data_IF_649248469067
#
_entry.id   IF_649248469067
#
_cell.length_a   1.000
_cell.length_b   1.000
_cell.length_c   1.000
_cell.angle_alpha   90.00
_cell.angle_beta   90.00
_cell.angle_gamma   90.00
#
_symmetry.space_group_name_H-M   'P 1'
#
loop_
_entity.id
_entity.type
_entity.pdbx_description
1 polymer ?
#
# COMPACT_ATOMS: atom_id res chain seq x y z
N UNK A 1 -2.58 50.87 -5.40
CA UNK A 1 -2.30 50.03 -4.25
C UNK A 1 -2.59 48.85 -4.49
N UNK A 2 -1.37 48.36 -4.21
CA UNK A 2 -0.66 46.65 -4.49
C UNK A 2 -1.20 46.41 -3.32
N UNK A 3 -2.45 45.32 -3.47
CA UNK A 3 -2.08 44.24 -2.75
C UNK A 3 -1.13 43.37 -2.08
N UNK A 4 0.07 43.24 -1.34
CA UNK A 4 0.92 42.02 -1.54
C UNK A 4 0.01 40.77 -0.76
N UNK A 5 -0.16 39.69 -1.43
CA UNK A 5 -0.21 38.21 -1.08
C UNK A 5 1.12 37.99 -0.03
N UNK A 6 0.84 38.27 1.09
CA UNK A 6 1.96 37.45 1.85
C UNK A 6 1.62 35.96 2.21
N UNK A 7 2.25 35.41 1.70
CA UNK A 7 2.18 33.96 1.68
C UNK A 7 1.95 33.20 3.44
N UNK A 8 1.08 32.68 3.74
CA UNK A 8 1.02 32.35 5.32
C UNK A 8 2.38 31.40 5.37
N UNK A 9 3.41 32.12 5.96
CA UNK A 9 4.58 30.96 7.01
C UNK A 9 3.81 29.70 7.03
N UNK A 10 3.92 28.44 6.72
CA UNK A 10 3.67 27.09 7.39
C UNK A 10 3.50 27.13 9.07
N UNK A 11 2.68 26.56 9.96
CA UNK A 11 2.24 26.85 11.21
C UNK A 11 3.45 25.32 11.58
N UNK A 12 4.52 25.24 12.39
CA UNK A 12 5.77 24.94 13.03
C UNK A 12 6.70 24.50 11.92
N UNK A 13 7.25 25.07 10.99
CA UNK A 13 8.33 24.66 10.68
C UNK A 13 8.38 23.59 9.67
N UNK A 14 7.17 23.37 9.12
CA UNK A 14 7.10 22.24 8.04
C UNK A 14 6.95 22.66 6.80
N UNK A 15 7.74 21.65 5.80
CA UNK A 15 7.68 22.53 4.25
C UNK A 15 6.34 21.87 3.90
N UNK A 16 6.27 23.29 3.55
CA UNK A 16 5.18 23.35 2.51
C UNK A 16 5.16 22.92 1.17
N UNK A 17 4.69 21.54 0.70
CA UNK A 17 4.75 21.05 -0.82
C UNK A 17 3.13 21.05 -1.29
N UNK A 18 3.70 21.71 -2.70
CA UNK A 18 2.18 21.53 -4.03
C UNK A 18 1.82 20.56 -4.71
N UNK A 19 1.14 19.90 -4.93
CA UNK A 19 1.44 18.81 -5.52
C UNK A 19 0.35 19.07 -6.87
N UNK A 20 0.73 19.09 -7.70
CA UNK A 20 -0.11 19.25 -9.51
C UNK A 20 -0.37 18.47 -10.17
N UNK A 21 -0.87 18.32 -11.25
CA UNK A 21 -0.89 17.20 -12.02
C UNK A 21 0.21 16.99 -12.85
N UNK A 22 1.36 18.54 -12.67
CA UNK A 22 2.86 18.38 -13.40
C UNK A 22 3.69 18.91 -12.71
N UNK A 23 3.25 19.16 -11.56
CA UNK A 23 4.84 19.71 -10.25
C UNK A 23 4.42 19.10 -9.74
N UNK A 24 6.04 19.64 -8.19
CA UNK A 24 5.78 18.74 -7.21
C UNK A 24 6.98 19.97 -6.29
N UNK A 25 6.14 21.21 -5.77
CA UNK A 25 6.99 22.29 -5.63
C UNK A 25 6.59 22.42 -4.01
N UNK A 26 8.18 22.58 -3.85
CA UNK A 26 8.89 22.52 -1.94
C UNK A 26 8.86 24.39 -1.86
N UNK A 27 8.49 24.68 -1.04
CA UNK A 27 8.69 26.29 -0.40
C UNK A 27 10.31 26.04 0.24
N UNK A 28 10.68 25.08 0.89
CA UNK A 28 11.99 25.16 0.73
C UNK A 28 12.62 23.66 0.40
N UNK A 29 13.89 23.36 -0.33
CA UNK A 29 14.67 22.43 -0.57
C UNK A 29 15.67 21.91 0.64
N UNK A 30 15.63 22.30 1.88
CA UNK A 30 16.11 21.93 2.70
C UNK A 30 15.83 21.64 4.39
N UNK A 31 16.31 20.83 4.57
CA UNK A 31 15.51 20.70 6.33
C UNK A 31 16.94 20.29 7.49
N UNK A 32 16.97 20.20 8.52
CA UNK A 32 17.87 19.86 9.68
C UNK A 32 17.29 18.15 9.96
N UNK A 33 18.92 17.85 10.53
CA UNK A 33 18.44 16.31 10.89
C UNK A 33 17.55 16.19 12.06
N UNK A 34 16.60 15.27 12.46
CA UNK A 34 15.59 14.86 13.30
C UNK A 34 14.34 14.87 12.28
N UNK A 35 13.37 14.93 13.14
CA UNK A 35 11.80 15.47 12.34
C UNK A 35 11.30 16.64 10.87
N UNK A 36 11.51 15.87 10.16
CA UNK A 36 11.25 16.86 9.35
C UNK A 36 9.53 16.44 8.49
N UNK A 37 8.79 17.47 8.79
CA UNK A 37 7.78 17.90 8.87
C UNK A 37 7.42 18.05 7.21
N UNK A 38 6.45 17.32 6.40
CA UNK A 38 5.79 17.75 5.27
C UNK A 38 4.14 18.23 5.33
N UNK A 39 3.81 19.16 4.94
CA UNK A 39 2.49 19.58 4.50
C UNK A 39 1.94 19.63 3.08
N UNK A 40 1.80 18.58 2.71
CA UNK A 40 1.15 18.77 1.01
C UNK A 40 0.20 18.86 0.96
N UNK A 41 -0.50 19.67 -0.02
CA UNK A 41 -1.47 20.38 -0.21
C UNK A 41 -1.65 19.59 -2.09
N UNK A 42 -2.80 19.14 -2.43
CA UNK A 42 -2.96 19.12 -3.41
C UNK A 42 -3.82 20.08 -4.06
N UNK A 43 -3.41 20.57 -5.52
CA UNK A 43 -3.93 21.48 -6.01
C UNK A 43 -4.29 20.88 -7.43
N UNK A 44 -3.75 19.80 -7.66
CA UNK A 44 -4.20 19.33 -9.11
C UNK A 44 -5.52 18.92 -9.06
N UNK A 45 -6.20 17.74 -10.02
CA UNK A 45 -7.39 17.57 -10.38
C UNK A 45 -7.34 16.03 -10.30
N UNK A 46 -6.18 15.26 -9.83
CA UNK A 46 -6.04 13.82 -9.41
C UNK A 46 -5.71 13.67 -7.87
N UNK A 47 -6.24 12.64 -7.86
CA UNK A 47 -5.80 12.15 -5.94
C UNK A 47 -4.70 12.38 -6.16
N UNK A 48 -3.28 12.57 -5.57
CA UNK A 48 -2.21 12.08 -4.76
C UNK A 48 -1.35 11.94 -3.89
N UNK A 49 0.00 11.24 -3.90
CA UNK A 49 0.72 11.04 -2.93
C UNK A 49 2.17 11.57 -2.86
N UNK A 50 2.16 11.48 -1.32
CA UNK A 50 3.68 12.04 -1.59
C UNK A 50 4.98 11.14 -0.90
N UNK A 51 5.81 11.21 -1.12
CA UNK A 51 7.06 10.14 -0.85
C UNK A 51 8.19 10.86 -0.21
N UNK A 52 9.13 10.19 0.83
CA UNK A 52 10.98 11.06 0.96
C UNK A 52 11.12 9.17 0.94
N UNK A 53 12.51 9.91 0.22
CA UNK A 53 13.33 8.04 -0.60
C UNK A 53 14.42 8.73 0.00
N UNK A 54 14.86 7.86 0.71
CA UNK A 54 16.53 7.36 1.10
C UNK A 54 17.01 7.16 0.40
N UNK A 55 18.78 6.50 1.00
CA UNK A 55 19.65 5.55 0.11
C UNK A 55 18.76 4.40 -0.40
N UNK A 56 19.66 4.13 -1.75
CA UNK A 56 18.66 3.48 -2.68
C UNK A 56 17.44 3.16 -3.25
N UNK A 57 16.62 4.80 -3.02
CA UNK A 57 15.71 4.83 -3.53
C UNK A 57 14.49 4.07 -2.36
N UNK A 58 14.63 3.91 -0.99
CA UNK A 58 14.00 2.88 -0.30
C UNK A 58 13.01 4.52 0.22
N UNK A 59 11.88 3.97 0.51
CA UNK A 59 10.69 4.65 1.35
C UNK A 59 11.33 4.84 2.75
N UNK A 60 11.08 6.36 3.33
CA UNK A 60 11.61 6.42 4.61
C UNK A 60 10.25 7.14 5.11
N UNK A 61 9.52 7.03 4.72
CA UNK A 61 7.42 8.03 4.77
C UNK A 61 7.25 8.18 3.91
N UNK A 62 5.57 8.32 3.62
CA UNK A 62 4.44 8.56 2.82
C UNK A 62 3.26 9.31 3.17
N UNK A 63 2.44 9.86 2.48
CA UNK A 63 1.27 10.09 2.75
C UNK A 63 0.57 9.99 1.67
N UNK A 64 -0.11 9.03 1.28
CA UNK A 64 -1.52 9.01 0.49
C UNK A 64 -2.98 9.55 0.19
N UNK A 65 -3.55 9.43 -0.65
CA UNK A 65 -4.58 9.18 -0.83
C UNK A 65 -5.55 11.22 -0.48
N UNK A 66 -4.52 11.90 -1.03
CA UNK A 66 -4.85 13.41 -1.04
C UNK A 66 -5.54 13.63 -1.70
N UNK A 67 -6.72 13.87 -2.17
CA UNK A 67 -7.70 13.95 -2.85
C UNK A 67 -7.77 15.76 -3.09
N UNK A 68 -8.36 16.19 -4.19
CA UNK A 68 -8.19 17.53 -4.78
C UNK A 68 -8.76 18.42 -3.70
N UNK A 69 -7.82 19.49 -3.92
CA UNK A 69 -8.06 20.71 -2.67
C UNK A 69 -7.96 19.82 -1.39
N UNK A 70 -7.37 19.15 -0.93
CA UNK A 70 -7.17 18.88 0.34
C UNK A 70 -5.85 18.83 0.82
N UNK A 71 -4.87 18.54 2.04
CA UNK A 71 -3.93 18.63 2.07
C UNK A 71 -3.45 17.36 3.09
N UNK A 72 -2.53 16.77 3.40
CA UNK A 72 -1.85 15.41 3.76
C UNK A 72 -0.87 16.32 5.03
N UNK A 73 -0.49 15.75 6.14
CA UNK A 73 0.86 16.03 7.01
C UNK A 73 1.72 14.24 6.56
N UNK A 74 2.91 14.68 6.86
CA UNK A 74 4.10 13.74 6.57
C UNK A 74 5.06 14.20 7.61
N UNK A 75 5.53 13.36 8.69
CA UNK A 75 6.29 13.25 9.57
C UNK A 75 7.05 12.64 9.68
N UNK A 76 8.76 12.58 8.91
CA UNK A 76 10.07 11.30 9.27
C UNK A 76 10.99 11.70 9.71
N UNK A 77 11.28 10.78 10.93
CA UNK A 77 12.64 11.05 11.31
C UNK A 77 13.87 10.84 10.23
N UNK A 78 14.91 11.54 10.00
CA UNK A 78 15.92 11.41 9.43
C UNK A 78 17.24 11.96 9.97
N UNK A 79 17.88 10.99 10.59
CA UNK A 79 19.07 11.12 11.31
C UNK A 79 20.35 11.14 10.45
N UNK A 80 20.61 11.19 9.55
CA UNK A 80 21.71 11.10 8.66
C UNK A 80 21.34 12.43 7.86
N UNK A 81 22.44 13.76 7.69
CA UNK A 81 22.76 14.68 6.87
C UNK A 81 22.83 13.99 5.44
N UNK A 82 22.25 15.07 4.32
CA UNK A 82 22.56 13.76 3.41
C UNK A 82 21.90 14.66 2.24
N UNK A 83 21.53 13.85 0.61
CA UNK A 83 20.94 14.73 -0.22
C UNK A 83 19.72 13.35 -0.44
N UNK A 84 18.20 13.65 -0.09
CA UNK A 84 17.04 13.08 -0.16
C UNK A 84 16.12 13.07 -1.55
N UNK A 85 15.67 12.39 -1.88
CA UNK A 85 14.30 12.29 -2.91
C UNK A 85 13.48 12.31 -2.37
N UNK A 86 12.05 13.58 -2.46
CA UNK A 86 10.63 13.46 -2.81
C UNK A 86 9.97 13.27 -3.90
N UNK A 87 8.75 12.60 -3.80
CA UNK A 87 7.98 12.73 -5.17
C UNK A 87 6.58 13.06 -4.50
N UNK A 88 5.86 13.94 -5.53
CA UNK A 88 4.27 13.67 -5.94
C UNK A 88 4.33 12.56 -6.17
N UNK A 89 2.97 12.07 -6.82
CA UNK A 89 2.28 11.05 -7.87
C UNK A 89 1.15 11.46 -8.09
N UNK A 90 0.53 12.30 -9.08
CA UNK A 90 -0.31 12.74 -9.47
C UNK A 90 -1.53 11.31 -9.67
N UNK A 91 -2.71 10.93 -9.48
CA UNK A 91 -2.91 9.91 -9.98
C UNK A 91 -2.71 8.71 -9.17
N UNK A 92 -1.67 8.94 -7.93
CA UNK A 92 -1.15 7.60 -7.84
C UNK A 92 -0.24 6.69 -8.31
N UNK A 93 0.13 7.11 -9.86
CA UNK A 93 0.91 6.05 -10.52
C UNK A 93 2.10 6.20 -10.90
N UNK A 94 2.82 5.84 -11.59
CA UNK A 94 4.45 5.61 -11.79
C UNK A 94 4.91 6.11 -10.80
N UNK A 95 6.49 6.91 -11.24
CA UNK A 95 7.70 7.32 -10.36
C UNK A 95 7.51 8.46 -9.75
N UNK A 96 6.84 9.07 -10.11
CA UNK A 96 5.74 10.53 -9.48
C UNK A 96 6.98 11.21 -10.16
N UNK A 97 6.72 12.58 -9.88
CA UNK A 97 7.18 14.15 -10.45
C UNK A 97 8.48 14.64 -9.42
N UNK A 98 9.67 14.01 -9.38
CA UNK A 98 10.91 14.16 -8.01
C UNK A 98 11.57 15.12 -7.90
N UNK A 99 11.85 15.33 -7.03
CA UNK A 99 12.55 16.38 -6.40
C UNK A 99 13.90 15.93 -5.34
N UNK A 100 14.91 16.95 -5.31
CA UNK A 100 15.85 16.80 -4.13
C UNK A 100 15.85 17.75 -2.58
N UNK A 101 16.31 17.14 -1.74
CA UNK A 101 16.15 18.19 -0.49
C UNK A 101 17.55 17.72 0.17
N UNK A 102 17.85 18.91 0.54
CA UNK A 102 19.12 18.74 1.12
C UNK A 102 18.68 18.68 2.84
N UNK A 103 19.56 17.41 3.74
CA UNK A 103 19.30 17.47 5.49
C UNK A 103 20.40 17.72 5.92
N UNK A 104 20.99 18.80 6.31
CA UNK A 104 21.77 19.37 7.40
C UNK A 104 21.70 19.15 8.54
N UNK A 105 22.93 18.89 9.11
CA UNK A 105 23.19 19.59 10.64
C UNK A 105 24.12 17.98 11.39
N UNK A 106 23.74 17.63 12.31
CA UNK A 106 24.60 16.57 12.73
C UNK A 106 24.18 15.47 12.87
N UNK A 107 24.96 14.34 12.49
CA UNK A 107 23.95 12.80 12.70
C UNK A 107 23.41 13.07 14.03
N UNK A 108 22.46 12.55 14.04
CA UNK A 108 21.47 12.62 14.82
C UNK A 108 21.62 10.96 15.38
N UNK A 109 21.86 10.63 16.95
CA UNK A 109 21.04 9.26 17.34
C UNK A 109 19.44 8.90 17.22
N UNK A 110 19.40 7.82 16.62
CA UNK A 110 18.06 7.52 16.46
C UNK A 110 17.04 7.84 17.70
N UNK A 111 16.23 7.88 17.97
CA UNK A 111 15.33 8.23 19.31
C UNK A 111 15.49 6.76 19.58
N UNK A 112 15.48 6.78 20.93
CA UNK A 112 15.43 5.75 22.00
C UNK A 112 13.72 4.58 21.93
N UNK A 113 14.01 3.89 20.61
CA UNK A 113 12.64 3.12 20.56
C UNK A 113 12.48 2.39 22.06
N UNK A 114 11.16 2.63 22.45
CA UNK A 114 11.29 1.88 23.76
C UNK A 114 11.69 0.39 23.65
N UNK A 115 11.78 -0.50 24.57
CA UNK A 115 12.69 -1.99 24.05
C UNK A 115 10.74 -2.61 24.07
N UNK A 116 10.12 -2.19 24.60
CA UNK A 116 9.06 -3.22 24.37
C UNK A 116 8.21 -3.03 22.77
N UNK A 117 8.37 -2.05 21.92
CA UNK A 117 8.28 -1.31 20.53
C UNK A 117 8.65 -2.26 19.59
N UNK A 118 10.43 -2.17 19.98
CA UNK A 118 11.29 -2.94 19.20
C UNK A 118 11.39 -4.26 19.35
N UNK A 119 10.97 -4.89 20.49
CA UNK A 119 10.24 -6.42 20.32
C UNK A 119 9.24 -7.04 19.77
N UNK A 120 8.03 -6.02 19.78
CA UNK A 120 7.23 -6.08 18.80
C UNK A 120 7.12 -6.14 17.62
N UNK A 121 8.02 -5.02 17.00
CA UNK A 121 8.51 -4.71 16.07
C UNK A 121 9.63 -6.28 15.47
N UNK A 122 10.44 -6.57 16.11
CA UNK A 122 10.84 -7.93 15.73
C UNK A 122 10.20 -9.25 15.33
N UNK A 123 8.82 -9.58 16.20
CA UNK A 123 8.03 -10.48 16.48
C UNK A 123 7.42 -10.31 14.69
N UNK A 124 6.86 -9.15 14.69
CA UNK A 124 6.08 -8.82 13.17
C UNK A 124 7.16 -8.98 12.32
N UNK A 125 8.59 -8.76 12.34
CA UNK A 125 9.55 -9.24 11.17
C UNK A 125 9.73 -10.72 10.82
N UNK A 126 9.53 -11.27 11.89
CA UNK A 126 9.28 -12.34 12.14
C UNK A 126 7.84 -13.17 10.94
N UNK A 127 6.75 -12.65 11.86
CA UNK A 127 5.84 -12.88 10.57
C UNK A 127 5.68 -12.45 9.28
N UNK A 128 6.21 -10.96 8.81
CA UNK A 128 6.67 -10.75 7.69
C UNK A 128 7.47 -11.57 6.87
N UNK A 129 8.30 -12.37 7.74
CA UNK A 129 9.62 -13.12 6.69
C UNK A 129 8.79 -14.67 6.71
N UNK A 130 7.69 -14.93 7.32
CA UNK A 130 6.87 -16.40 7.44
C UNK A 130 6.39 -15.94 6.00
N UNK A 131 5.51 -14.85 5.72
CA UNK A 131 4.40 -14.48 5.05
C UNK A 131 5.18 -14.35 3.55
N UNK A 132 6.18 -14.08 3.40
CA UNK A 132 7.14 -13.55 2.31
C UNK A 132 7.86 -15.50 1.95
N UNK A 133 8.15 -16.21 2.69
CA UNK A 133 8.94 -17.20 2.38
C UNK A 133 7.18 -18.57 2.45
N UNK A 134 5.80 -18.17 2.72
CA UNK A 134 5.17 -18.54 2.22
C UNK A 134 4.85 -18.25 0.89
N UNK A 135 4.54 -16.87 0.79
CA UNK A 135 4.63 -16.37 -0.92
C UNK A 135 5.38 -16.65 -1.75
N UNK A 136 6.33 -17.14 -1.75
CA UNK A 136 7.66 -17.57 -2.46
C UNK A 136 7.30 -18.95 -3.22
N UNK A 137 6.68 -19.80 -2.05
CA UNK A 137 6.46 -21.41 -2.37
C UNK A 137 5.31 -21.18 -3.46
N UNK A 138 4.09 -20.11 -2.52
CA UNK A 138 2.92 -20.68 -3.48
C UNK A 138 3.05 -20.05 -4.71
N UNK A 139 3.73 -18.85 -5.29
CA UNK A 139 3.91 -18.27 -6.17
C UNK A 139 4.43 -19.66 -7.16
N UNK A 140 5.64 -19.76 -6.88
CA UNK A 140 6.41 -21.17 -7.76
C UNK A 140 5.37 -21.80 -7.92
N UNK A 141 4.48 -22.64 -7.21
CA UNK A 141 3.05 -23.28 -7.43
C UNK A 141 2.26 -22.27 -8.66
N UNK A 142 2.13 -21.45 -8.49
CA UNK A 142 1.40 -20.54 -9.05
C UNK A 142 1.22 -20.77 -10.57
N UNK A 143 2.63 -20.10 -10.55
CA UNK A 143 3.59 -19.92 -12.11
C UNK A 143 3.56 -21.26 -12.71
N UNK A 144 4.26 -22.16 -11.86
CA UNK A 144 4.24 -23.50 -12.76
C UNK A 144 2.67 -24.10 -13.48
N UNK A 145 1.59 -23.78 -13.03
CA UNK A 145 0.23 -24.22 -13.40
C UNK A 145 0.04 -23.03 -14.64
N UNK A 146 0.32 -21.53 -14.59
CA UNK A 146 0.17 -20.82 -15.56
C UNK A 146 0.96 -21.33 -16.66
N UNK A 147 2.58 -21.83 -16.72
CA UNK A 147 3.52 -22.47 -17.42
C UNK A 147 2.59 -22.99 -18.27
N UNK A 148 1.99 -24.02 -17.32
CA UNK A 148 1.92 -25.73 -18.21
C UNK A 148 0.55 -25.07 -18.38
N UNK A 149 -0.25 -23.86 -18.81
CA UNK A 149 -1.46 -23.92 -19.26
C UNK A 149 -2.73 -24.51 -18.77
N UNK A 150 -2.56 -24.55 -17.46
CA UNK A 150 -3.41 -25.42 -16.59
C UNK A 150 -4.22 -24.31 -16.22
N UNK A 151 -5.19 -23.36 -16.73
CA UNK A 151 -5.72 -22.61 -16.35
C UNK A 151 -6.80 -22.81 -14.93
N UNK A 152 -7.28 -23.55 -14.91
CA UNK A 152 -8.53 -23.38 -13.66
C UNK A 152 -7.80 -24.08 -12.37
N UNK A 153 -6.48 -24.57 -12.22
CA UNK A 153 -5.69 -24.63 -11.30
C UNK A 153 -5.31 -23.14 -10.95
N UNK A 154 -4.82 -22.46 -12.06
CA UNK A 154 -3.77 -21.28 -11.87
C UNK A 154 -4.81 -20.11 -10.97
N UNK A 155 -6.51 -20.27 -11.72
CA UNK A 155 -7.81 -19.35 -11.24
C UNK A 155 -7.67 -20.00 -9.49
N UNK A 156 -8.47 -21.15 -9.37
CA UNK A 156 -8.69 -21.33 -7.94
C UNK A 156 -7.79 -20.94 -6.97
N UNK A 157 -6.29 -21.37 -7.27
CA UNK A 157 -5.22 -20.66 -6.34
C UNK A 157 -4.61 -19.33 -6.43
N UNK A 158 -5.32 -17.92 -7.43
CA UNK A 158 -5.10 -16.97 -7.68
C UNK A 158 -5.10 -16.09 -6.27
N UNK A 159 -5.97 -15.90 -5.68
CA UNK A 159 -6.80 -15.23 -4.46
C UNK A 159 -6.16 -15.34 -3.26
N UNK A 160 -6.32 -17.05 -2.88
CA UNK A 160 -5.49 -17.20 -1.45
C UNK A 160 -3.73 -17.52 -1.64
N UNK A 161 -3.14 -17.02 -2.89
CA UNK A 161 -1.83 -17.02 -3.02
C UNK A 161 -1.49 -15.23 -2.72
N UNK A 162 -2.59 -14.38 -3.38
CA UNK A 162 -2.60 -13.13 -2.98
C UNK A 162 -2.47 -12.78 -1.87
N UNK A 163 -2.92 -13.41 -0.85
CA UNK A 163 -3.25 -13.06 1.19
C UNK A 163 -1.82 -13.17 1.50
N UNK A 164 -0.57 -13.50 0.88
CA UNK A 164 0.34 -13.90 1.47
C UNK A 164 0.86 -12.21 1.38
N UNK A 165 1.03 -11.66 0.42
CA UNK A 165 1.33 -10.57 0.05
C UNK A 165 0.72 -8.82 0.61
N UNK A 166 -0.74 -9.77 0.58
CA UNK A 166 -1.86 -8.28 0.95
C UNK A 166 -1.44 -8.29 2.67
N UNK A 167 -1.32 -9.45 3.24
CA UNK A 167 -0.91 -9.00 5.07
C UNK A 167 0.37 -8.47 5.38
N UNK A 168 0.97 -8.03 3.97
CA UNK A 168 2.71 -7.27 4.73
C UNK A 168 2.50 -6.50 3.76
N UNK A 169 1.81 -5.92 3.14
CA UNK A 169 1.63 -4.81 1.84
C UNK A 169 2.07 -3.34 2.53
N UNK A 170 2.41 -2.88 4.44
CA UNK A 170 3.03 -1.92 4.50
C UNK A 170 4.29 -1.97 4.45
N UNK A 171 4.99 -2.90 4.71
CA UNK A 171 6.73 -3.56 4.48
C UNK A 171 7.41 -3.84 3.12
N UNK A 172 5.97 -4.23 2.07
CA UNK A 172 6.41 -4.32 0.73
C UNK A 172 6.41 -2.92 -0.29
N UNK A 173 5.31 -2.55 0.39
CA UNK A 173 5.54 -0.85 -0.56
C UNK A 173 6.98 -0.07 0.27
N UNK A 174 7.39 -0.44 1.38
CA UNK A 174 9.19 0.02 1.53
C UNK A 174 10.11 -0.46 0.64
N UNK A 175 9.88 -1.56 -0.49
CA UNK A 175 10.82 -1.86 -1.22
C UNK A 175 10.03 -1.28 -2.99
N UNK A 176 10.03 0.23 -3.61
CA UNK A 176 9.47 0.67 -4.50
C UNK A 176 9.94 0.42 -5.78
N UNK A 177 10.66 -0.64 -5.40
CA UNK A 177 11.23 -1.12 -7.10
C UNK A 177 10.63 -2.58 -6.76
N UNK A 178 10.48 -3.34 -6.12
CA UNK A 178 9.52 -4.48 -6.12
C UNK A 178 8.03 -4.65 -6.36
N UNK A 179 7.65 -3.38 -5.39
CA UNK A 179 6.48 -3.68 -4.99
C UNK A 179 5.32 -3.55 -6.23
N UNK A 180 5.68 -2.53 -6.93
CA UNK A 180 4.90 -2.28 -8.28
C UNK A 180 5.51 -3.49 -9.05
N UNK A 181 6.37 -4.52 -9.52
CA UNK A 181 6.95 -4.92 -10.28
C UNK A 181 6.25 -6.39 -9.69
N UNK A 182 5.53 -6.63 -8.57
CA UNK A 182 4.94 -7.61 -7.92
C UNK A 182 3.35 -7.50 -8.10
N UNK A 183 2.90 -6.12 -7.76
CA UNK A 183 1.11 -5.97 -7.20
C UNK A 183 1.07 -4.86 -8.24
N UNK A 184 1.82 -4.33 -9.42
CA UNK A 184 0.98 -3.33 -9.94
C UNK A 184 -0.94 -3.26 -10.59
N UNK A 185 -1.41 -2.44 -10.92
CA UNK A 185 -2.61 -2.29 -11.36
C UNK A 185 -2.20 -1.87 -12.94
N UNK A 186 -3.24 -2.21 -13.64
CA UNK A 186 -3.35 -1.66 -15.26
C UNK A 186 -2.92 0.25 -14.71
N UNK A 187 -3.99 0.56 -13.82
CA UNK A 187 -3.66 2.16 -13.92
C UNK A 187 -2.77 2.72 -13.59
N UNK A 188 -1.98 1.99 -13.07
CA UNK A 188 -0.36 2.71 -12.55
C UNK A 188 0.31 2.59 -13.85
N UNK A 189 0.29 2.07 -14.97
CA UNK A 189 0.98 2.26 -16.21
C UNK A 189 0.42 3.17 -17.16
N UNK A 190 -0.52 4.16 -16.50
CA UNK A 190 -1.01 5.17 -17.72
C UNK A 190 -0.47 6.07 -18.13
N UNK A 191 0.97 6.57 -17.01
CA UNK A 191 1.77 7.60 -17.81
C UNK A 191 2.77 6.75 -18.73
N UNK A 192 2.87 5.68 -18.80
CA UNK A 192 3.98 4.97 -19.85
C UNK A 192 5.42 4.72 -18.87
N UNK A 193 5.38 4.93 -17.40
CA UNK A 193 6.66 4.88 -16.96
C UNK A 193 7.61 3.70 -17.03
N UNK A 194 6.32 2.58 -16.38
CA UNK A 194 6.69 1.19 -15.82
C UNK A 194 5.88 0.08 -16.88
N UNK A 195 6.07 -1.26 -17.62
CA UNK A 195 5.68 -2.04 -17.66
C UNK A 195 4.69 -2.78 -17.15
N UNK A 196 3.20 -2.95 -17.28
CA UNK A 196 2.31 -4.08 -16.79
C UNK A 196 2.77 -5.27 -16.54
N UNK A 197 3.08 -5.38 -15.23
CA UNK A 197 3.71 -6.45 -14.59
C UNK A 197 2.99 -6.97 -13.57
N UNK A 198 3.23 -8.54 -13.09
CA UNK A 198 3.01 -8.62 -12.00
C UNK A 198 1.92 -9.29 -11.64
N UNK A 199 1.01 -9.78 -10.17
CA UNK A 199 0.18 -10.45 -10.57
C UNK A 199 -1.43 -9.99 -11.32
N UNK A 200 -1.53 -8.87 -11.23
CA UNK A 200 -2.54 -8.52 -12.08
C UNK A 200 -2.14 -8.42 -13.67
N UNK A 201 -1.17 -8.43 -13.78
CA UNK A 201 -0.84 -8.79 -15.41
C UNK A 201 -1.16 -10.11 -15.88
N UNK A 202 -0.81 -11.37 -14.86
CA UNK A 202 -1.44 -12.98 -14.95
C UNK A 202 -2.67 -13.29 -14.53
N UNK A 203 -3.21 -12.28 -13.88
CA UNK A 203 -5.01 -11.84 -13.75
C UNK A 203 -5.48 -11.80 -14.55
N UNK A 204 -5.38 -10.67 -15.66
CA UNK A 204 -5.90 -10.62 -16.71
C UNK A 204 -5.72 -11.35 -17.90
N UNK A 205 -4.72 -12.26 -18.34
CA UNK A 205 -4.60 -13.15 -18.70
C UNK A 205 -5.52 -14.48 -18.59
N UNK A 206 -5.58 -14.42 -17.40
CA UNK A 206 -6.33 -16.18 -16.88
C UNK A 206 -7.91 -15.38 -17.16
N UNK A 207 -8.33 -14.11 -16.80
CA UNK A 207 -9.89 -13.69 -16.51
C UNK A 207 -10.02 -12.54 -18.06
N UNK A 208 -9.57 -12.64 -19.18
CA UNK A 208 -9.57 -11.86 -20.12
C UNK A 208 -10.64 -11.05 -20.35
N UNK A 209 -10.53 -9.73 -20.79
CA UNK A 209 -11.52 -9.06 -20.66
C UNK A 209 -12.88 -9.04 -21.54
N UNK A 210 -13.91 -9.19 -20.76
CA UNK A 210 -15.39 -9.00 -21.46
C UNK A 210 -15.72 -8.22 -21.70
N UNK A 211 -16.59 -7.81 -22.82
CA UNK A 211 -17.28 -6.36 -23.51
C UNK A 211 -17.91 -6.27 -22.38
N UNK A 212 -18.95 -6.76 -21.56
CA UNK A 212 -19.42 -6.12 -20.26
C UNK A 212 -19.28 -5.70 -19.23
N UNK A 213 -17.88 -5.96 -19.36
CA UNK A 213 -16.81 -5.16 -17.96
C UNK A 213 -16.15 -3.85 -18.73
N UNK A 214 -16.15 -3.78 -19.92
CA UNK A 214 -15.02 -2.44 -20.56
C UNK A 214 -16.23 -1.13 -19.86
N UNK A 215 -15.46 -0.32 -19.85
CA UNK A 215 -15.87 1.29 -19.27
C UNK A 215 -15.29 1.93 -18.39
N UNK A 216 -14.85 3.14 -18.16
CA UNK A 216 -14.53 4.74 -17.41
C UNK A 216 -15.22 4.15 -15.94
N UNK A 217 -16.14 3.76 -15.49
CA UNK A 217 -16.29 3.53 -14.40
C UNK A 217 -15.67 3.13 -13.39
N UNK A 218 -15.76 3.15 -12.11
CA UNK A 218 -14.21 2.51 -10.80
C UNK A 218 -15.26 0.50 -11.04
N UNK A 219 -13.97 -0.03 -11.12
CA UNK A 219 -13.68 -1.27 -10.73
C UNK A 219 -14.29 -2.17 -12.12
N UNK A 220 -14.50 -1.16 -13.05
CA UNK A 220 -14.57 -1.58 -14.76
C UNK A 220 -12.81 -1.31 -15.52
N UNK A 221 -12.92 -2.32 -16.51
CA UNK A 221 -11.80 -2.75 -17.74
C UNK A 221 -11.41 -1.52 -18.59
N UNK A 222 -10.49 -0.78 -18.47
CA UNK A 222 -10.50 0.95 -19.32
C UNK A 222 -10.55 -0.11 -20.57
N UNK A 223 -11.12 0.54 -21.53
CA UNK A 223 -11.00 0.14 -22.92
C UNK A 223 -9.18 0.02 -23.74
N UNK A 224 -8.32 1.11 -22.82
CA UNK A 224 -7.12 0.67 -23.63
C UNK A 224 -6.55 -0.40 -23.15
N UNK A 225 -6.79 -0.59 -21.88
CA UNK A 225 -6.87 -2.48 -21.14
C UNK A 225 -6.62 -3.53 -22.15
N UNK A 226 -8.40 -3.31 -22.14
CA UNK A 226 -9.06 -4.42 -22.85
C UNK A 226 -8.46 -4.61 -24.55
N UNK A 227 -7.98 -3.85 -24.62
CA UNK A 227 -7.58 -3.36 -26.38
C UNK A 227 -5.66 -4.11 -26.08
N UNK A 228 -5.22 -3.50 -24.78
CA UNK A 228 -3.71 -3.89 -24.74
C UNK A 228 -3.41 -5.69 -24.54
N UNK A 229 -4.91 -6.19 -23.63
CA UNK A 229 -4.98 -7.51 -23.82
C UNK A 229 -4.89 -8.48 -24.62
N UNK A 230 -5.53 -8.02 -26.01
CA UNK A 230 -5.21 -8.45 -27.12
C UNK A 230 -4.27 -8.60 -27.93
N UNK A 231 -3.62 -7.43 -27.82
CA UNK A 231 -2.22 -7.75 -28.16
C UNK A 231 -1.05 -8.43 -27.78
N UNK A 232 -1.49 -8.29 -26.47
CA UNK A 232 -0.24 -8.49 -26.01
C UNK A 232 -0.81 -10.38 -24.91
N UNK A 233 -1.66 -10.49 -24.54
CA UNK A 233 -2.29 -11.93 -23.42
C UNK A 233 -1.79 -13.26 -24.26
N UNK A 234 -0.71 -13.12 -24.80
CA UNK A 234 -0.41 -14.65 -25.50
C UNK A 234 0.83 -14.90 -24.88
N UNK A 235 0.81 -16.30 -25.05
CA UNK A 235 1.04 -17.82 -24.24
C UNK A 235 2.92 -17.52 -23.81
N UNK A 236 3.26 -16.63 -24.51
CA UNK A 236 4.98 -16.13 -25.06
C UNK A 236 5.66 -15.24 -23.80
N UNK A 237 4.54 -14.14 -24.04
CA UNK A 237 4.24 -13.05 -23.01
C UNK A 237 3.44 -13.42 -21.42
N UNK A 238 2.70 -14.27 -20.97
CA UNK A 238 2.46 -14.50 -19.94
C UNK A 238 3.74 -15.50 -19.37
N UNK A 239 4.00 -16.37 -20.12
CA UNK A 239 5.12 -16.87 -19.57
C UNK A 239 6.16 -16.22 -19.16
N UNK A 240 6.30 -15.02 -19.61
CA UNK A 240 7.48 -14.57 -19.21
C UNK A 240 7.17 -13.07 -17.97
N UNK A 241 5.46 -13.07 -18.04
CA UNK A 241 5.41 -12.03 -16.63
C UNK A 241 5.43 -13.04 -15.58
N UNK A 242 5.28 -13.99 -15.78
CA UNK A 242 4.90 -15.52 -14.77
C UNK A 242 6.35 -16.12 -14.16
N UNK A 243 7.36 -15.99 -15.08
CA UNK A 243 8.67 -15.88 -14.70
C UNK A 243 8.97 -14.48 -14.21
N UNK A 244 9.06 -13.71 -14.50
CA UNK A 244 9.23 -12.17 -13.60
C UNK A 244 8.61 -11.86 -12.48
N UNK A 245 7.32 -12.70 -12.04
CA UNK A 245 6.86 -12.16 -10.74
C UNK A 245 7.32 -13.30 -9.87
N UNK A 246 7.93 -14.50 -10.43
CA UNK A 246 8.56 -15.25 -9.78
C UNK A 246 10.22 -15.03 -9.38
N UNK A 247 10.43 -14.27 -10.08
CA UNK A 247 12.06 -13.73 -10.04
C UNK A 247 11.95 -12.06 -8.99
N UNK A 248 11.01 -11.46 -8.81
CA UNK A 248 10.48 -10.37 -8.38
C UNK A 248 10.01 -10.71 -6.85
N UNK A 249 9.42 -11.97 -6.30
CA UNK A 249 9.02 -12.11 -4.92
C UNK A 249 10.43 -13.12 -4.72
N UNK A 250 10.84 -13.89 -4.98
CA UNK A 250 12.29 -14.58 -5.29
C UNK A 250 13.28 -13.27 -4.49
N UNK A 251 13.34 -12.47 -4.97
CA UNK A 251 13.86 -11.52 -5.27
C UNK A 251 13.61 -10.22 -3.57
N UNK A 252 12.41 -10.15 -3.35
CA UNK A 252 11.83 -9.63 -1.79
C UNK A 252 12.13 -10.64 -0.69
N UNK A 253 12.17 -11.55 -0.96
CA UNK A 253 12.23 -12.98 0.00
C UNK A 253 14.01 -12.94 0.55
N UNK A 254 14.75 -12.59 -0.79
CA UNK A 254 16.27 -12.38 -0.54
C UNK A 254 16.12 -10.76 0.57
N UNK A 255 15.61 -9.67 0.03
CA UNK A 255 15.92 -8.62 0.68
C UNK A 255 15.38 -9.20 2.23
N UNK A 256 13.97 -9.37 2.52
CA UNK A 256 13.42 -9.41 4.17
C UNK A 256 14.37 -10.33 4.80
N UNK A 257 14.94 -11.50 4.32
CA UNK A 257 15.75 -12.49 5.22
C UNK A 257 16.93 -12.09 5.34
N UNK A 258 17.53 -11.00 5.01
CA UNK A 258 18.75 -10.17 5.23
C UNK A 258 18.80 -10.13 6.65
N UNK A 259 19.87 -10.29 7.21
CA UNK A 259 20.22 -10.29 8.81
C UNK A 259 20.03 -8.63 9.54
N UNK A 260 20.48 -7.78 8.51
CA UNK A 260 20.25 -6.14 8.61
C UNK A 260 19.01 -5.66 8.13
N UNK A 261 17.84 -6.59 7.80
CA UNK A 261 16.88 -6.15 7.52
C UNK A 261 15.66 -5.41 8.70
N UNK A 262 15.46 -4.29 8.48
CA UNK A 262 14.38 -3.72 9.09
C UNK A 262 13.93 -2.36 8.76
N UNK A 263 12.44 -2.47 8.99
CA UNK A 263 11.82 -1.00 8.84
C UNK A 263 11.47 0.06 9.85
N UNK A 264 10.85 0.88 9.41
CA UNK A 264 10.84 2.11 10.75
C UNK A 264 9.67 2.03 11.35
N UNK A 265 10.18 2.28 12.20
CA UNK A 265 9.39 2.02 13.64
C UNK A 265 7.76 2.86 13.54
N UNK A 266 7.84 3.83 12.74
CA UNK A 266 6.60 4.81 12.02
C UNK A 266 5.71 3.78 11.25
N UNK A 267 6.45 3.33 10.50
CA UNK A 267 5.36 2.13 9.67
C UNK A 267 5.12 1.11 9.98
N UNK A 268 5.63 0.20 10.87
CA UNK A 268 5.28 -0.46 12.22
C UNK A 268 4.46 -0.31 12.58
N UNK A 269 3.96 1.19 13.44
CA UNK A 269 2.74 1.60 14.55
C UNK A 269 2.03 2.07 13.31
N UNK A 270 2.02 2.63 11.92
CA UNK A 270 1.33 3.05 11.45
C UNK A 270 0.66 1.73 10.16
N UNK A 271 0.95 0.71 9.84
CA UNK A 271 0.70 -0.12 9.22
C UNK A 271 -0.56 -0.73 9.53
N UNK A 272 -1.21 -0.64 10.36
CA UNK A 272 -2.95 -1.49 11.07
C UNK A 272 -3.74 -0.65 9.90
N UNK A 273 -3.10 0.70 10.05
CA UNK A 273 -3.93 1.94 9.82
C UNK A 273 -3.83 1.96 7.64
N UNK A 274 -2.48 1.86 7.85
CA UNK A 274 -2.55 1.69 5.90
C UNK A 274 -3.13 0.65 5.25
N UNK A 275 -3.02 -0.72 6.32
CA UNK A 275 -4.22 -1.96 5.15
C UNK A 275 -5.37 -1.57 5.76
N UNK A 276 -5.92 -0.76 6.38
CA UNK A 276 -7.49 -0.73 6.31
C UNK A 276 -7.78 0.41 5.34
N UNK A 277 -7.15 1.53 5.47
CA UNK A 277 -7.27 2.69 4.68
C UNK A 277 -7.14 2.14 2.87
N UNK A 278 -6.41 1.24 2.72
CA UNK A 278 -6.38 0.70 1.80
C UNK A 278 -7.59 0.12 1.40
N UNK A 279 -8.18 -0.71 2.05
CA UNK A 279 -9.36 -1.34 1.72
C UNK A 279 -10.56 -0.19 1.26
N UNK A 280 -10.57 1.02 2.16
CA UNK A 280 -11.57 1.51 1.87
C UNK A 280 -11.38 2.63 0.80
N UNK A 281 -10.13 3.06 0.38
CA UNK A 281 -9.18 3.87 -0.69
C UNK A 281 -9.59 3.13 -2.61
N UNK A 282 -9.28 1.58 -1.88
CA UNK A 282 -8.77 1.34 -3.51
C UNK A 282 -10.07 0.11 -3.96
N UNK A 283 -10.08 -0.86 -2.86
CA UNK A 283 -10.41 -2.03 -2.70
C UNK A 283 -12.28 -2.20 -2.70
N UNK A 284 -12.98 -1.26 -2.27
CA UNK A 284 -14.33 -1.55 -1.73
C UNK A 284 -14.92 -1.40 -3.30
N UNK A 285 -14.11 -0.18 -4.29
CA UNK A 285 -14.94 0.18 -5.61
C UNK A 285 -14.60 -1.71 -6.62
N UNK A 286 -14.45 -2.04 -5.60
CA UNK A 286 -13.78 -3.31 -6.92
C UNK A 286 -12.70 -3.16 -8.05
N UNK A 287 -11.57 -2.49 -7.15
CA UNK A 287 -10.78 -2.12 -8.45
C UNK A 287 -9.27 -2.67 -8.03
N UNK A 288 -9.49 -3.61 -7.16
CA UNK A 288 -8.05 -4.41 -7.16
C UNK A 288 -8.27 -5.53 -8.08
N UNK A 289 -9.06 -6.60 -7.86
CA UNK A 289 -9.02 -7.98 -8.72
C UNK A 289 -9.97 -7.74 -9.49
N UNK A 290 -9.91 -6.54 -10.79
CA UNK A 290 -10.60 -6.36 -11.18
C UNK A 290 -11.39 -6.80 -12.86
N UNK A 291 -10.94 -8.15 -12.80
CA UNK A 291 -10.31 -9.60 -13.86
C UNK A 291 -11.64 -10.71 -12.93
N UNK A 292 -10.79 -11.11 -11.84
CA UNK A 292 -11.02 -12.63 -11.36
C UNK A 292 -12.63 -11.93 -10.33
N UNK A 293 -12.03 -10.31 -9.74
CA UNK A 293 -13.62 -10.35 -8.90
C UNK A 293 -13.21 -11.03 -7.70
N UNK A 294 -11.54 -11.28 -7.09
CA UNK A 294 -11.31 -12.18 -5.75
C UNK A 294 -11.01 -11.11 -4.59
N UNK A 295 -11.01 -10.13 -5.03
CA UNK A 295 -10.88 -9.13 -4.35
C UNK A 295 -11.57 -8.90 -2.24
N UNK A 296 -12.44 -9.42 -1.91
CA UNK A 296 -12.90 -10.33 -0.50
C UNK A 296 -11.88 -11.31 -0.22
N UNK A 297 -10.28 -12.04 -0.81
CA UNK A 297 -9.60 -12.36 -0.66
C UNK A 297 -8.42 -11.34 0.18
N UNK A 298 -7.93 -10.09 -0.64
CA UNK A 298 -7.39 -9.15 -0.28
C UNK A 298 -7.88 -8.87 1.05
N UNK A 299 -9.25 -8.51 0.70
CA UNK A 299 -9.75 -7.51 2.82
C UNK A 299 -10.00 -8.35 3.57
N UNK A 300 -9.66 -9.64 3.46
CA UNK A 300 -9.59 -10.74 4.65
C UNK A 300 -8.37 -10.75 4.88
N UNK A 301 -7.30 -10.39 3.79
CA UNK A 301 -5.92 -10.67 4.35
C UNK A 301 -5.25 -9.26 4.90
N UNK A 302 -5.92 -7.80 4.14
CA UNK A 302 -5.42 -6.95 4.91
C UNK A 302 -5.74 -7.00 6.21
N UNK A 303 -7.20 -7.18 6.60
CA UNK A 303 -7.55 -7.32 7.89
C UNK A 303 -6.45 -8.30 8.69
N UNK A 304 -6.53 -9.24 8.13
CA UNK A 304 -5.99 -10.50 9.04
C UNK A 304 -3.88 -9.92 9.80
N UNK A 305 -3.43 -9.02 8.29
CA UNK A 305 -2.29 -7.87 8.39
C UNK A 305 -2.40 -7.06 9.47
N UNK A 306 -3.61 -6.28 9.50
CA UNK A 306 -3.70 -5.06 10.11
C UNK A 306 -3.67 -6.17 11.78
N UNK A 307 -4.71 -6.63 11.81
CA UNK A 307 -4.98 -7.14 13.35
C UNK A 307 -3.53 -7.85 14.07
N UNK A 308 -3.03 -8.49 12.97
CA UNK A 308 -1.69 -9.08 13.21
C UNK A 308 -0.64 -7.72 13.97
N UNK A 309 -0.48 -6.83 13.43
CA UNK A 309 0.16 -5.42 13.96
C UNK A 309 -0.54 -5.42 15.33
N UNK A 310 -1.80 -4.95 14.98
CA UNK A 310 -2.30 -4.59 16.64
C UNK A 310 -2.12 -5.55 17.72
N UNK A 311 -2.30 -7.02 17.43
CA UNK A 311 -1.68 -8.05 18.65
C UNK A 311 -0.45 -7.48 19.06
N UNK A 312 0.70 -7.29 18.17
CA UNK A 312 2.08 -7.32 18.48
C UNK A 312 2.11 -5.78 19.68
N UNK A 313 0.81 -4.64 19.53
CA UNK A 313 1.20 -3.45 19.79
C UNK A 313 0.16 -3.56 21.11
N UNK A 314 -0.90 -4.89 21.50
CA UNK A 314 -2.04 -5.02 22.08
C UNK A 314 -1.36 -4.66 23.75
N UNK A 315 -0.21 -5.13 24.10
CA UNK A 315 0.11 -4.49 25.54
C UNK A 315 0.70 -3.33 25.58
N UNK A 316 1.13 -2.67 24.65
CA UNK A 316 1.71 -1.16 24.84
C UNK A 316 0.13 -0.27 24.81
N UNK A 317 -0.99 -0.85 24.19
CA UNK A 317 -2.10 -0.06 23.69
C UNK A 317 -3.47 0.03 24.75
N UNK A 318 -3.50 -1.23 25.61
CA UNK A 318 -3.92 -1.37 26.90
C UNK A 318 -3.42 -1.15 28.06
N UNK A 319 -2.41 -0.82 27.91
CA UNK A 319 -1.56 -0.09 28.96
C UNK A 319 -1.27 1.23 29.19
N UNK A 320 -2.17 2.32 27.95
CA UNK A 320 -2.20 3.76 27.85
C UNK A 320 -3.88 3.68 28.01
N UNK A 321 -4.58 3.24 26.95
CA UNK A 321 -5.96 3.23 26.84
C UNK A 321 -6.32 1.73 26.36
N UNK A 322 -7.11 0.93 27.44
CA UNK A 322 -7.44 -0.52 27.72
C UNK A 322 -9.13 0.02 26.76
N UNK A 323 -9.64 1.20 26.87
CA UNK A 323 -11.29 1.34 25.96
C UNK A 323 -10.95 1.34 24.81
N UNK A 324 -10.02 2.09 24.33
CA UNK A 324 -9.58 2.14 22.81
C UNK A 324 -9.31 0.63 22.22
N UNK A 325 -8.48 -0.11 22.75
CA UNK A 325 -7.99 -1.50 22.86
C UNK A 325 -8.92 -2.30 22.41
N UNK A 326 -10.08 -2.58 23.62
CA UNK A 326 -11.52 -3.13 23.45
C UNK A 326 -12.47 -2.99 22.24
N UNK A 327 -12.44 -0.98 22.08
CA UNK A 327 -12.72 -0.72 21.01
C UNK A 327 -12.52 -1.41 19.45
N UNK A 328 -11.10 -1.37 19.27
CA UNK A 328 -10.29 -1.69 18.10
C UNK A 328 -10.80 -3.42 18.18
N UNK A 329 -10.78 -3.87 19.01
CA UNK A 329 -11.18 -5.62 19.29
C UNK A 329 -12.18 -5.83 18.19
N UNK A 330 -13.62 -5.23 18.99
CA UNK A 330 -14.64 -5.26 18.66
C UNK A 330 -14.93 -4.87 17.44
N UNK A 331 -13.61 -3.78 16.76
CA UNK A 331 -14.24 -3.51 15.42
C UNK A 331 -13.58 -4.28 14.39
N UNK A 332 -12.95 -4.92 14.91
CA UNK A 332 -11.89 -5.90 14.10
C UNK A 332 -13.31 -7.70 13.44
N UNK A 333 -14.08 -7.50 14.67
CA UNK A 333 -14.67 -8.55 15.05
C UNK A 333 -16.10 -8.22 13.90
N UNK A 334 -15.77 -6.99 13.90
CA UNK A 334 -17.29 -6.55 12.88
C UNK A 334 -17.49 -6.62 11.50
N UNK A 335 -15.65 -6.20 11.39
CA UNK A 335 -15.53 -6.28 9.82
C UNK A 335 -15.37 -8.11 9.78
N UNK A 336 -14.24 -8.65 10.29
CA UNK A 336 -14.36 -9.75 9.83
C UNK A 336 -16.23 -10.68 9.60
N UNK A 337 -16.81 -10.56 10.80
CA UNK A 337 -18.24 -11.17 10.35
C UNK A 337 -18.74 -10.60 9.02
N UNK A 338 -18.39 -9.27 8.95
CA UNK A 338 -19.28 -8.99 7.46
C UNK A 338 -18.67 -9.22 6.16
N UNK A 339 -17.39 -9.64 6.62
CA UNK A 339 -16.37 -10.04 5.28
C UNK A 339 -17.23 -11.61 5.41
N UNK A 340 -17.16 -12.70 6.55
CA UNK A 340 -17.52 -13.50 6.37
C UNK A 340 -19.05 -14.38 5.94
N UNK A 341 -19.77 -13.17 5.58
CA UNK A 341 -20.83 -13.79 5.15
C UNK A 341 -20.79 -13.76 3.80
N UNK A 342 -19.88 -13.22 3.02
CA UNK A 342 -19.52 -14.22 1.83
C UNK A 342 -18.16 -15.24 1.36
N UNK A 343 -18.04 -15.88 2.60
CA UNK A 343 -17.59 -17.03 2.45
C UNK A 343 -18.72 -18.15 1.37
N UNK A 344 -17.53 -18.89 0.96
CA UNK A 344 -18.25 -19.81 -0.29
C UNK A 344 -17.28 -21.27 -0.07
N UNK A 345 -17.82 -22.34 0.67
CA UNK A 345 -16.26 -23.20 0.83
C UNK A 345 -15.09 -22.89 1.48
N UNK A 346 -13.98 -23.03 0.86
CA UNK A 346 -12.61 -22.60 1.48
C UNK A 346 -12.36 -21.56 1.15
N UNK A 347 -13.21 -20.52 -0.07
CA UNK A 347 -12.61 -19.09 -0.54
C UNK A 347 -14.69 -18.26 -0.34
N UNK A 348 -14.30 -17.05 -1.03
CA UNK A 348 -15.44 -16.17 -1.17
C UNK A 348 -16.23 -16.08 -2.47
N UNK A 349 -17.31 -15.64 -2.04
CA UNK A 349 -17.69 -14.96 -3.75
C UNK A 349 -17.32 -14.46 -4.16
N UNK A 350 -17.34 -14.21 -6.02
CA UNK A 350 -16.97 -12.75 -6.59
C UNK A 350 -17.47 -11.81 -5.85
N UNK A 351 -16.76 -10.50 -5.84
CA UNK A 351 -17.64 -9.33 -6.05
C UNK A 351 -18.10 -8.98 -6.21
N UNK A 352 -18.53 -9.44 -7.12
CA UNK A 352 -19.42 -8.93 -8.06
C UNK A 352 -20.72 -9.25 -7.89
N UNK A 353 -21.11 -10.64 -6.88
CA UNK A 353 -22.06 -10.57 -5.93
C UNK A 353 -22.55 -10.06 -4.74
N UNK A 354 -21.50 -8.83 -4.21
CA UNK A 354 -21.50 -8.08 -3.14
C UNK A 354 -22.56 -6.81 -3.48
N UNK A 355 -23.42 -6.76 -3.35
CA UNK A 355 -24.52 -5.45 -3.79
C UNK A 355 -24.07 -4.22 -3.07
N UNK A 356 -24.29 -3.30 -3.67
CA UNK A 356 -23.90 -1.47 -3.18
C UNK A 356 -24.10 -1.39 -2.15
N UNK A 357 -25.19 -2.15 -1.34
CA UNK A 357 -25.96 -1.69 -0.05
C UNK A 357 -24.96 -2.51 0.86
N UNK A 358 -24.87 -3.67 0.18
CA UNK A 358 -23.69 -4.82 1.11
C UNK A 358 -22.28 -3.77 0.96
N UNK A 359 -21.57 -3.47 -0.17
CA UNK A 359 -20.25 -3.12 0.04
C UNK A 359 -20.14 -1.32 0.89
N UNK A 360 -21.60 -0.24 1.02
CA UNK A 360 -21.36 0.61 1.90
C UNK A 360 -21.37 0.14 3.13
N UNK A 361 -21.96 -0.76 3.87
CA UNK A 361 -21.88 -1.32 5.26
C UNK A 361 -20.35 -1.83 5.41
N UNK A 362 -20.18 -2.52 4.20
CA UNK A 362 -18.64 -3.11 4.84
C UNK A 362 -17.40 -1.62 4.72
N UNK A 363 -18.30 -0.73 3.80
CA UNK A 363 -16.97 0.59 4.23
C UNK A 363 -17.39 1.03 5.43
N UNK A 364 -18.57 1.81 5.98
CA UNK A 364 -18.36 2.27 6.95
C UNK A 364 -18.04 1.24 8.04
N UNK A 365 -18.03 0.10 7.96
CA UNK A 365 -17.02 -0.61 9.02
C UNK A 365 -15.27 -0.26 9.43
N UNK A 366 -15.09 -0.68 7.89
CA UNK A 366 -13.87 -0.27 7.49
C UNK A 366 -13.22 0.95 8.50
N UNK A 367 -14.07 2.63 7.71
CA UNK A 367 -14.16 3.64 8.48
C UNK A 367 -14.30 3.53 9.55
N UNK A 368 -14.77 3.23 10.55
CA UNK A 368 -15.18 3.06 11.78
C UNK A 368 -13.79 2.38 12.26
N UNK A 369 -13.18 1.29 11.84
CA UNK A 369 -11.94 0.72 12.33
C UNK A 369 -11.03 1.61 12.04
N UNK A 370 -10.79 2.07 10.38
CA UNK A 370 -9.41 2.95 10.36
C UNK A 370 -9.36 4.46 11.64
N UNK A 371 -10.43 4.96 11.71
CA UNK A 371 -10.47 6.02 12.93
C UNK A 371 -10.02 5.89 14.26
N UNK A 372 -10.55 4.79 14.90
CA UNK A 372 -9.98 3.91 15.40
C UNK A 372 -8.40 3.58 15.66
N UNK A 373 -7.95 3.05 15.03
CA UNK A 373 -6.42 2.88 14.39
C UNK A 373 -5.39 3.91 14.12
N UNK A 374 -6.44 5.41 13.20
CA UNK A 374 -5.48 6.31 13.84
C UNK A 374 -5.00 7.14 15.07
N UNK A 375 -6.07 6.65 16.35
CA UNK A 375 -5.59 7.00 17.52
C UNK A 375 -3.69 6.01 18.24
N UNK A 376 -3.87 5.33 17.48
CA UNK A 376 -2.68 3.98 18.34
C UNK A 376 -1.37 4.94 17.89
N UNK A 377 -0.90 5.28 16.93
CA UNK A 377 0.33 5.82 16.91
C UNK A 377 0.82 6.89 17.90
N UNK A 378 0.25 7.77 18.55
CA UNK A 378 -0.22 8.61 19.49
C UNK A 378 0.44 8.00 20.79
N UNK A 379 -0.25 6.78 21.16
CA UNK A 379 -0.54 6.44 22.21
C UNK A 379 1.30 5.34 22.13
N UNK A 380 1.72 4.37 21.08
CA UNK A 380 2.68 3.67 21.00
C UNK A 380 3.99 4.60 21.47
N UNK A 381 4.00 5.60 20.21
CA UNK A 381 5.29 6.27 20.72
C UNK A 381 5.42 7.44 21.34
N UNK A 382 4.25 7.60 22.36
CA UNK A 382 4.21 9.01 22.99
C UNK A 382 3.86 10.23 22.60
#
# INVERSE_FOLDING_TARGET
MLAGCTSKESENGAIAVTSTNDGCDLDKSEAQTGDVNFKVTNNGSKVTEFYLYGNNNRVLGEVENIGPGLSGNLTVEVTDPGTYTVACKPGMVGTGIRKEISVTGEKKAKEEVPADVNAAKERYLDYVRGQVNGLSAQVQVFVDHVKAGEVDQAKAMFGQVRTFYERIEPVAESFPDLDPAIDMRWDDTEDGSQPFTGFHRIERALWPPQQAEVGEAPGQIAPADAANAKATDNKAEIDKAADALLANVNKLKTEVNKPDFTFETRQFVQGPQALIDEIAATKVGGEEDRYSHTDLWDFAANVDGAETLIAEMQPMISAKDQALMDKITAQFADVRTAINQYRDGDGYVTYTQVTEEQRKDLSNKIDALSASLSQVPGLVLG
#
